data_IF_414016522343
#
_entry.id   IF_414016522343
#
_cell.length_a   1.000
_cell.length_b   1.000
_cell.length_c   1.000
_cell.angle_alpha   90.00
_cell.angle_beta   90.00
_cell.angle_gamma   90.00
#
_symmetry.space_group_name_H-M   'P 1'
#
loop_
_entity.id
_entity.type
_entity.pdbx_description
1 polymer ?
#
# COMPACT_ATOMS: atom_id res chain seq x y z
N UNK A 1 14.68 4.28 5.73
CA UNK A 1 13.59 3.63 5.45
C UNK A 1 12.90 3.39 7.01
N UNK A 2 11.72 2.78 5.93
CA UNK A 2 10.76 3.19 6.84
C UNK A 2 9.95 1.47 7.77
N UNK A 3 9.65 1.08 8.73
CA UNK A 3 9.04 -0.01 8.75
C UNK A 3 7.45 0.36 9.76
N UNK A 4 6.72 -1.33 9.29
CA UNK A 4 5.37 -1.45 9.67
C UNK A 4 5.32 -2.53 10.07
N UNK A 5 4.58 -2.94 11.33
CA UNK A 5 3.84 -4.33 11.83
C UNK A 5 2.55 -4.22 11.57
N UNK A 6 1.88 -5.35 10.48
CA UNK A 6 0.30 -5.27 10.81
C UNK A 6 0.34 -6.56 11.88
N UNK A 7 -0.52 -6.76 12.49
CA UNK A 7 -1.25 -7.60 13.17
C UNK A 7 -2.36 -8.07 13.01
N UNK A 8 -2.41 -9.37 13.00
CA UNK A 8 -4.25 -9.60 12.74
C UNK A 8 -4.42 -11.18 13.57
N UNK A 9 -5.95 -11.19 13.73
CA UNK A 9 -6.50 -12.56 14.05
C UNK A 9 -6.37 -13.55 13.40
N UNK A 10 -6.04 -13.74 12.24
CA UNK A 10 -5.98 -14.58 11.76
C UNK A 10 -5.30 -14.26 10.43
N UNK A 11 -4.68 -15.25 9.29
CA UNK A 11 -3.48 -15.63 8.45
C UNK A 11 -4.67 -14.96 6.93
N UNK A 12 -6.04 -14.79 6.91
CA UNK A 12 -6.76 -14.10 5.99
C UNK A 12 -7.02 -12.57 6.04
N UNK A 13 -7.02 -12.34 7.38
CA UNK A 13 -6.86 -10.95 7.39
C UNK A 13 -5.96 -10.17 7.60
N UNK A 14 -5.17 -10.90 7.96
CA UNK A 14 -3.48 -10.51 8.21
C UNK A 14 -2.76 -10.35 6.35
N UNK A 15 -3.49 -11.49 5.42
CA UNK A 15 -3.47 -10.63 4.21
C UNK A 15 -3.94 -9.79 3.68
N UNK A 16 -5.13 -9.62 4.12
CA UNK A 16 -6.10 -8.43 3.08
C UNK A 16 -5.54 -7.02 3.62
N UNK A 17 -5.07 -7.00 4.80
CA UNK A 17 -4.92 -5.71 5.71
C UNK A 17 -3.16 -5.26 4.81
N UNK A 18 -1.83 -6.60 5.22
CA UNK A 18 -0.76 -6.50 4.46
C UNK A 18 -0.91 -5.56 2.47
N UNK A 19 -1.95 -6.48 2.05
CA UNK A 19 -2.07 -6.06 0.45
C UNK A 19 -2.69 -4.66 0.28
N UNK A 20 -3.51 -4.04 1.33
CA UNK A 20 -3.80 -3.23 1.04
C UNK A 20 -1.97 -1.70 1.32
N UNK A 21 -0.95 -2.53 1.78
CA UNK A 21 0.20 -1.80 1.53
C UNK A 21 0.90 -1.90 0.58
N UNK A 22 1.05 -3.32 -0.06
CA UNK A 22 1.71 -3.48 -0.96
C UNK A 22 1.79 -2.34 -2.52
N UNK A 23 0.50 -1.62 -2.98
CA UNK A 23 0.65 -0.57 -4.02
C UNK A 23 1.33 0.93 -3.40
N UNK A 24 1.15 0.69 -2.18
CA UNK A 24 1.86 2.02 -1.46
C UNK A 24 3.29 1.91 -1.50
N UNK A 25 4.17 1.18 -2.11
CA UNK A 25 5.94 0.62 -2.39
C UNK A 25 5.84 -0.38 -0.96
N UNK A 26 5.41 -0.91 -0.34
CA UNK A 26 5.81 -1.03 1.19
C UNK A 26 5.95 -2.92 0.72
N UNK A 27 6.98 -3.56 1.15
CA UNK A 27 7.45 -5.21 0.89
C UNK A 27 7.28 -5.43 2.23
N UNK A 28 7.12 -7.02 1.88
CA UNK A 28 7.14 -7.78 2.99
C UNK A 28 8.44 -8.11 3.62
N UNK A 29 8.43 -7.81 5.07
CA UNK A 29 10.13 -8.20 5.53
C UNK A 29 9.84 -9.39 6.72
N UNK A 30 10.70 -10.56 5.96
CA UNK A 30 10.96 -11.83 7.17
C UNK A 30 9.53 -12.34 6.73
N UNK A 31 9.04 -13.59 7.46
CA UNK A 31 8.16 -14.25 7.42
C UNK A 31 7.14 -13.78 8.25
N UNK A 32 5.96 -14.16 8.73
CA UNK A 32 4.85 -14.11 9.60
C UNK A 32 5.02 -14.89 11.04
N UNK A 33 4.94 -14.09 11.98
CA UNK A 33 5.47 -14.44 13.55
C UNK A 33 4.03 -14.84 14.10
N UNK A 34 3.36 -15.73 14.42
CA UNK A 34 2.28 -16.34 15.43
C UNK A 34 2.94 -15.47 16.76
N UNK A 35 2.11 -14.72 18.04
CA UNK A 35 1.80 -14.53 19.02
C UNK A 35 0.28 -14.55 19.43
N UNK A 36 0.57 -15.34 20.85
CA UNK A 36 -0.78 -15.05 21.67
C UNK A 36 -2.33 -14.96 20.53
N UNK A 37 -2.89 -16.19 19.49
CA UNK A 37 -3.45 -16.45 19.00
C UNK A 37 -3.57 -14.90 17.93
N UNK A 38 -2.65 -14.86 17.18
CA UNK A 38 -2.62 -13.52 16.25
C UNK A 38 -1.27 -13.99 15.54
N UNK A 39 -1.51 -13.53 14.50
CA UNK A 39 -0.58 -13.23 12.95
C UNK A 39 0.32 -11.88 13.02
N UNK A 40 1.23 -11.64 12.69
CA UNK A 40 2.26 -10.58 12.46
C UNK A 40 3.15 -10.44 11.25
N UNK A 41 2.92 -9.26 10.63
CA UNK A 41 4.18 -9.44 9.45
C UNK A 41 4.60 -7.93 9.49
N UNK A 42 5.60 -8.52 9.43
CA UNK A 42 6.92 -6.85 9.15
C UNK A 42 6.58 -6.99 7.81
N UNK A 43 6.75 -5.02 7.39
CA UNK A 43 6.58 -4.80 6.50
C UNK A 43 7.77 -3.31 6.29
N UNK A 44 8.73 -3.71 4.83
CA UNK A 44 9.58 -2.38 4.71
C UNK A 44 9.36 -1.10 3.42
N UNK A 45 9.52 -0.09 3.57
CA UNK A 45 9.32 0.56 2.53
C UNK A 45 10.81 1.40 2.53
N UNK A 46 11.40 1.50 1.29
CA UNK A 46 12.40 2.49 1.16
C UNK A 46 11.80 4.03 0.49
N UNK A 47 12.42 4.96 1.16
CA UNK A 47 11.75 6.46 0.83
C UNK A 47 11.58 6.64 -1.24
N UNK A 48 12.50 6.16 -2.00
CA UNK A 48 12.70 5.55 -3.53
C UNK A 48 11.52 5.22 -3.96
N UNK A 49 10.84 3.99 -3.05
CA UNK A 49 9.49 3.19 -3.19
C UNK A 49 8.38 3.91 -3.63
N UNK A 50 8.46 4.68 -2.76
CA UNK A 50 7.46 6.01 -2.27
C UNK A 50 6.58 6.84 -3.43
N UNK A 51 7.87 6.99 -4.91
CA UNK A 51 7.75 7.42 -5.74
C UNK A 51 7.25 7.09 -6.71
N UNK A 52 6.96 5.76 -6.45
CA UNK A 52 6.25 4.87 -7.92
C UNK A 52 4.90 4.54 -7.33
N UNK A 53 3.79 5.31 -6.84
CA UNK A 53 2.78 5.50 -6.32
C UNK A 53 2.31 6.31 -8.08
N UNK A 54 2.16 5.71 -9.08
CA UNK A 54 1.05 6.40 -10.07
C UNK A 54 -0.12 6.80 -9.38
N UNK A 55 0.22 8.97 -9.02
CA UNK A 55 -0.36 9.90 -8.55
C UNK A 55 -1.73 9.12 -9.00
N UNK A 56 -2.61 8.74 -8.72
CA UNK A 56 -3.83 8.54 -9.59
C UNK A 56 -4.31 9.79 -9.81
N UNK A 57 -3.63 10.95 -10.92
CA UNK A 57 -4.04 11.91 -11.01
C UNK A 57 -5.64 11.80 -11.69
N UNK A 58 -6.32 12.02 -11.21
CA UNK A 58 -8.07 12.00 -11.52
C UNK A 58 -7.87 12.33 -12.88
N UNK A 59 -8.43 11.80 -14.20
CA UNK A 59 -8.70 12.51 -14.81
C UNK A 59 -9.66 13.54 -15.10
N UNK A 60 -8.82 14.97 -14.87
CA UNK A 60 -9.25 16.25 -15.30
C UNK A 60 -10.37 16.01 -16.81
N UNK A 61 -11.28 15.51 -16.95
CA UNK A 61 -12.16 15.20 -17.99
C UNK A 61 -13.14 16.51 -17.55
N UNK A 62 -13.38 17.85 -18.52
CA UNK A 62 -13.99 18.12 -19.01
C UNK A 62 -13.13 18.80 -20.14
N UNK A 63 -14.09 18.21 -21.41
CA UNK A 63 -13.19 18.52 -23.00
C UNK A 63 -14.28 19.78 -23.21
N UNK A 64 -13.58 20.96 -23.70
CA UNK A 64 -14.14 21.91 -25.37
C UNK A 64 -15.24 22.99 -24.07
N UNK A 65 -15.11 23.72 -25.06
CA UNK A 65 -15.07 24.36 -26.28
C UNK A 65 -13.82 25.73 -26.60
N UNK A 66 -13.08 26.11 -27.39
CA UNK A 66 -12.93 27.12 -27.96
C UNK A 66 -13.89 27.41 -28.84
N UNK A 67 -14.57 28.59 -29.11
CA UNK A 67 -15.03 29.11 -30.49
C UNK A 67 -14.37 30.59 -30.28
N UNK A 68 -13.55 30.26 -31.78
CA UNK A 68 -13.37 32.26 -32.05
C UNK A 68 -14.67 32.74 -33.24
N UNK A 69 -14.52 33.75 -32.33
CA UNK A 69 -15.16 34.62 -33.99
C UNK A 69 -15.75 35.82 -33.15
#
# INVERSE_FOLDING_TARGET
>A
MEYNIVIAPDLEGLATEVAGFLPQGWRLKGGIVEYGNSYAQQLIRHPKDAIRLPQRRQPAKQRRTKWIE
#
